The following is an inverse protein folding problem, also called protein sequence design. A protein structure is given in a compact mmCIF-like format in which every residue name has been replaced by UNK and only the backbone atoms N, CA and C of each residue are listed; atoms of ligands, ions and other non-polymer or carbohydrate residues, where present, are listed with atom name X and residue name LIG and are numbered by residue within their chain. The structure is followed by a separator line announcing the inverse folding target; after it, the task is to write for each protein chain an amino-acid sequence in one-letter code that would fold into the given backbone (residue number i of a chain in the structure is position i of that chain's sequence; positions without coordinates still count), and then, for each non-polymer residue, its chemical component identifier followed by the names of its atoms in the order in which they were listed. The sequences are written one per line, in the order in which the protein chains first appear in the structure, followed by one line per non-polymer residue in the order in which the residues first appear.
data_IF_031685482635
#
_entry.id   IF_031685482635
#
_cell.length_a   1.000
_cell.length_b   1.000
_cell.length_c   1.000
_cell.angle_alpha   90.00
_cell.angle_beta   90.00
_cell.angle_gamma   90.00
#
_symmetry.space_group_name_H-M   'P 1'
#
loop_
_entity.id
_entity.type
_entity.pdbx_description
1 polymer ?
#
# COMPACT_ATOMS: atom_id res chain seq x y z
N UNK A 1 -8.44 -14.80 25.00
CA UNK A 1 -8.83 -14.24 23.46
C UNK A 1 -7.36 -13.34 23.28
N UNK A 2 -6.55 -12.90 24.04
CA UNK A 2 -5.07 -12.65 23.93
C UNK A 2 -4.24 -13.16 23.10
N UNK A 3 -3.74 -14.48 23.40
CA UNK A 3 -3.20 -14.91 22.69
C UNK A 3 -3.64 -15.74 20.90
N UNK A 4 -5.23 -15.49 20.50
CA UNK A 4 -5.68 -16.02 19.61
C UNK A 4 -5.25 -14.40 18.37
N UNK A 5 -5.33 -13.34 19.24
CA UNK A 5 -4.93 -12.01 18.33
C UNK A 5 -3.88 -12.03 17.77
N UNK A 6 -2.99 -12.23 18.53
CA UNK A 6 -1.24 -12.29 18.18
C UNK A 6 -0.76 -13.63 17.91
N UNK A 7 -1.49 -14.57 17.46
CA UNK A 7 -1.47 -15.76 16.52
C UNK A 7 -0.80 -15.92 15.25
N UNK A 8 -1.45 -14.65 14.20
CA UNK A 8 -1.21 -14.77 13.25
C UNK A 8 -1.08 -12.82 12.79
N UNK A 9 0.08 -12.89 12.06
CA UNK A 9 -0.02 -11.52 11.65
C UNK A 9 -1.12 -10.23 10.83
N UNK A 10 -1.81 -11.59 10.15
CA UNK A 10 -2.71 -10.82 9.79
C UNK A 10 -3.85 -10.37 10.57
N UNK A 11 -4.47 -11.14 11.52
CA UNK A 11 -5.19 -10.46 12.69
C UNK A 11 -4.90 -9.11 13.59
N UNK A 12 -3.74 -9.38 13.56
CA UNK A 12 -3.54 -7.93 14.18
C UNK A 12 -3.45 -6.90 13.17
N UNK A 13 -2.60 -6.80 12.24
CA UNK A 13 -2.37 -5.83 11.39
C UNK A 13 -3.36 -5.66 10.59
N UNK A 14 -4.24 -6.42 9.62
CA UNK A 14 -5.51 -5.65 9.01
C UNK A 14 -6.46 -5.57 9.84
N UNK A 15 -6.89 -5.97 11.27
CA UNK A 15 -7.40 -5.60 12.34
C UNK A 15 -6.99 -4.02 12.38
N UNK A 16 -5.71 -3.41 13.14
CA UNK A 16 -5.47 -2.33 12.60
C UNK A 16 -5.52 -1.56 11.63
N UNK A 17 -5.08 -1.77 10.59
CA UNK A 17 -5.60 -1.13 9.47
C UNK A 17 -7.31 -0.85 8.94
N UNK A 18 -7.93 -1.59 9.35
CA UNK A 18 -9.42 -1.34 9.13
C UNK A 18 -9.68 -0.35 9.73
N UNK A 19 -9.36 -0.88 11.06
CA UNK A 19 -10.14 0.29 12.63
C UNK A 19 -9.29 1.78 12.34
N UNK A 20 -8.00 1.49 11.85
CA UNK A 20 -7.17 2.60 12.00
C UNK A 20 -7.71 3.66 10.67
N UNK A 21 -7.92 3.53 9.35
CA UNK A 21 -8.52 4.05 8.75
C UNK A 21 -9.77 4.77 9.25
N UNK A 22 -10.70 4.03 9.57
CA UNK A 22 -12.35 4.28 10.00
C UNK A 22 -11.66 5.39 10.51
N UNK A 23 -10.74 5.54 11.86
CA UNK A 23 -10.47 6.56 13.15
C UNK A 23 -10.00 7.71 12.59
N UNK A 24 -9.04 7.71 11.05
CA UNK A 24 -8.42 8.54 10.56
C UNK A 24 -9.19 9.65 9.87
N UNK A 25 -9.93 9.03 9.06
CA UNK A 25 -11.40 9.32 7.84
C UNK A 25 -12.31 9.72 8.44
N UNK A 26 -12.78 9.40 9.97
CA UNK A 26 -13.83 10.12 11.26
C UNK A 26 -13.11 11.40 11.61
N UNK A 27 -12.02 11.54 11.58
CA UNK A 27 -11.27 13.16 12.32
C UNK A 27 -11.13 13.66 11.11
N UNK A 28 -10.65 13.52 9.63
CA UNK A 28 -10.38 14.16 8.95
C UNK A 28 -11.67 14.85 8.01
N UNK A 29 -12.97 13.73 8.30
CA UNK A 29 -14.32 14.33 7.74
C UNK A 29 -14.60 14.96 8.72
N UNK A 30 -14.42 15.19 10.21
CA UNK A 30 -15.23 15.94 10.93
C UNK A 30 -14.14 17.54 10.87
N UNK A 31 -13.25 17.20 10.52
CA UNK A 31 -12.82 18.41 10.38
C UNK A 31 -12.46 18.71 8.90
N UNK A 32 -13.25 18.60 7.85
CA UNK A 32 -13.92 19.15 6.60
C UNK A 32 -15.49 19.29 6.80
N UNK A 33 -16.03 18.82 7.80
CA UNK A 33 -17.27 19.58 8.03
C UNK A 33 -17.78 20.67 8.84
N UNK A 34 -16.43 20.73 9.84
CA UNK A 34 -16.51 22.08 11.15
C UNK A 34 -15.84 22.94 9.64
N UNK A 35 -15.06 23.36 8.56
CA UNK A 35 -14.60 23.93 7.82
C UNK A 35 -15.58 24.49 6.64
N UNK A 36 -16.62 23.55 6.09
CA UNK A 36 -17.53 23.54 5.52
C UNK A 36 -18.84 24.28 5.99
N UNK A 37 -18.76 24.42 7.48
CA UNK A 37 -19.86 25.33 8.10
C UNK A 37 -19.44 26.64 8.39
N UNK A 38 -18.02 26.82 7.97
CA UNK A 38 -17.45 28.16 8.17
C UNK A 38 -16.81 28.11 9.73
N UNK A 39 -16.77 27.16 10.28
CA UNK A 39 -15.85 26.99 11.82
C UNK A 39 -13.94 26.77 11.28
N UNK A 40 -13.32 27.04 12.41
CA UNK A 40 -12.16 26.92 12.26
C UNK A 40 -12.30 25.97 13.49
N UNK A 41 -10.85 24.61 12.95
CA UNK A 41 -10.16 24.34 14.54
C UNK A 41 -9.47 24.76 14.92
N UNK A 42 -9.48 24.95 16.13
CA UNK A 42 -7.82 25.86 16.59
C UNK A 42 -7.26 25.41 17.66
N UNK A 43 -7.47 24.25 18.28
CA UNK A 43 -6.78 23.35 18.93
C UNK A 43 -6.69 22.11 18.25
N UNK A 44 -5.26 21.96 17.51
CA UNK A 44 -4.92 20.23 16.82
C UNK A 44 -3.95 19.81 18.04
N UNK A 45 -3.98 18.35 17.81
CA UNK A 45 -2.75 17.83 19.13
C UNK A 45 -1.49 17.54 17.93
N UNK A 46 -1.33 17.58 16.56
CA UNK A 46 -0.56 17.19 16.41
C UNK A 46 -0.21 18.44 15.68
N UNK A 47 1.50 18.92 15.18
CA UNK A 47 2.01 20.02 14.48
C UNK A 47 1.80 20.00 13.11
N UNK A 48 1.37 19.12 12.46
CA UNK A 48 1.15 19.23 10.64
C UNK A 48 0.08 19.60 10.38
N UNK A 49 0.03 20.49 9.06
CA UNK A 49 -1.39 20.93 8.44
C UNK A 49 -2.13 19.50 8.68
N UNK A 50 -3.43 20.18 8.59
CA UNK A 50 -4.47 18.62 8.57
C UNK A 50 -4.44 17.73 7.30
N UNK A 51 -4.45 18.46 6.19
CA UNK A 51 -4.37 17.81 5.40
C UNK A 51 -3.34 16.88 4.67
N UNK A 52 -1.80 17.45 5.42
CA UNK A 52 -0.91 16.67 5.26
C UNK A 52 -0.86 15.43 6.74
N UNK A 53 -1.12 15.53 7.44
CA UNK A 53 -1.55 14.42 8.69
C UNK A 53 -2.60 13.31 7.95
N UNK A 54 -3.67 13.71 7.20
CA UNK A 54 -4.48 12.94 6.77
C UNK A 54 -3.91 12.40 5.79
N UNK A 55 -2.61 12.63 4.56
CA UNK A 55 -1.82 11.68 3.71
C UNK A 55 -1.13 10.96 4.17
N UNK A 56 -0.84 11.24 5.28
CA UNK A 56 0.55 10.62 5.92
C UNK A 56 -0.20 9.44 6.61
N UNK A 57 -0.94 9.52 7.43
CA UNK A 57 -1.75 8.58 7.86
C UNK A 57 -2.27 7.36 7.77
N UNK A 58 -3.07 8.02 5.92
CA UNK A 58 -3.18 6.86 5.06
C UNK A 58 -2.20 6.13 4.13
N UNK A 59 -1.45 7.07 3.94
CA UNK A 59 0.09 6.52 3.51
C UNK A 59 0.60 5.41 3.93
N UNK A 60 1.25 5.90 5.14
CA UNK A 60 2.23 5.82 6.31
C UNK A 60 1.33 4.54 6.92
N UNK A 61 0.25 5.35 8.16
CA UNK A 61 -0.03 4.79 8.68
C UNK A 61 -1.08 3.13 8.87
N UNK A 62 -1.93 3.56 8.23
CA UNK A 62 -2.87 2.30 7.29
C UNK A 62 -2.35 1.73 6.07
N UNK A 63 -1.19 2.02 5.66
CA UNK A 63 -0.38 1.64 4.43
C UNK A 63 0.48 0.78 5.44
N UNK A 64 1.44 0.94 6.41
CA UNK A 64 2.52 0.19 6.73
C UNK A 64 1.18 -1.29 7.36
N UNK A 65 1.01 -1.14 8.57
CA UNK A 65 -0.48 -1.63 8.92
C UNK A 65 -1.31 -2.87 7.99
N UNK A 66 -1.21 -2.53 6.63
CA UNK A 66 -1.82 -3.38 5.69
C UNK A 66 -0.23 -4.42 5.13
N UNK A 67 0.80 -3.42 5.10
CA UNK A 67 2.04 -3.89 4.82
C UNK A 67 2.47 -5.41 5.94
N UNK A 68 2.17 -4.78 7.48
CA UNK A 68 2.43 -5.63 8.30
C UNK A 68 1.29 -7.14 8.17
N UNK A 69 0.46 -7.14 7.85
CA UNK A 69 -0.74 -7.78 8.08
C UNK A 69 -0.54 -8.79 7.07
N UNK A 70 -0.33 -8.05 5.32
CA UNK A 70 0.04 -8.72 4.44
C UNK A 70 1.46 -9.72 4.20
N UNK A 71 2.44 -9.08 4.66
CA UNK A 71 3.91 -9.47 4.74
C UNK A 71 4.01 -10.78 5.97
N UNK A 72 3.76 -10.23 7.01
CA UNK A 72 3.93 -11.43 8.06
C UNK A 72 3.00 -13.05 7.37
N UNK A 73 2.29 -12.67 6.89
CA UNK A 73 0.99 -13.73 6.41
C UNK A 73 2.10 -14.41 4.97
N UNK A 74 1.38 -13.87 4.26
CA UNK A 74 2.74 -14.28 2.62
C UNK A 74 3.57 -14.58 2.79
N UNK A 75 4.91 -14.15 3.65
CA UNK A 75 6.40 -14.74 3.05
C UNK A 75 6.53 -15.58 3.96
N UNK A 76 5.98 -16.30 4.70
CA UNK A 76 6.22 -17.42 5.57
C UNK A 76 5.44 -18.78 4.52
N UNK A 77 4.34 -18.72 4.40
CA UNK A 77 4.11 -19.27 2.78
C UNK A 77 4.99 -19.13 1.93
N UNK A 78 5.69 -17.78 1.02
CA UNK A 78 6.53 -18.68 0.50
C UNK A 78 7.55 -19.13 0.35
N UNK A 79 7.88 -19.47 1.45
CA UNK A 79 9.22 -19.35 2.07
C UNK A 79 9.19 -20.78 2.49
N UNK A 80 7.80 -21.37 2.90
CA UNK A 80 7.75 -22.55 3.95
C UNK A 80 8.09 -22.47 5.46
N UNK A 81 8.36 -21.10 6.01
CA UNK A 81 8.84 -20.94 7.41
C UNK A 81 7.65 -21.24 8.17
N UNK A 82 7.79 -21.07 9.40
CA UNK A 82 7.16 -21.23 10.75
C UNK A 82 6.60 -19.56 10.23
N UNK A 83 5.45 -19.61 11.01
CA UNK A 83 4.81 -17.65 11.06
C UNK A 83 5.57 -17.20 12.51
N UNK A 84 5.48 -16.01 11.77
CA UNK A 84 6.03 -15.42 13.49
C UNK A 84 5.62 -15.50 14.69
N UNK A 85 6.38 -15.51 15.56
CA UNK A 85 6.09 -15.86 17.01
C UNK A 85 5.57 -14.85 17.33
N UNK A 86 4.57 -15.15 18.37
CA UNK A 86 3.51 -14.21 19.05
C UNK A 86 4.38 -12.79 19.68
N UNK A 87 5.01 -13.22 20.50
CA UNK A 87 5.34 -11.79 21.44
C UNK A 87 6.47 -11.10 19.86
N UNK A 88 6.72 -11.03 18.65
CA UNK A 88 7.42 -10.47 18.16
C UNK A 88 6.30 -9.76 16.96
N UNK A 89 4.80 -10.59 17.07
CA UNK A 89 4.01 -9.55 16.08
C UNK A 89 3.21 -8.51 17.47
N UNK A 90 3.79 -8.58 18.75
CA UNK A 90 3.55 -7.81 19.40
C UNK A 90 4.38 -6.83 19.93
N UNK A 91 5.28 -6.98 19.63
CA UNK A 91 6.38 -6.28 19.78
C UNK A 91 6.03 -5.24 18.04
N UNK A 92 5.94 -5.56 17.41
CA UNK A 92 6.08 -5.18 15.63
C UNK A 92 4.79 -4.00 16.12
N UNK A 93 3.43 -4.44 16.90
CA UNK A 93 2.11 -3.97 16.96
C UNK A 93 2.08 -2.96 17.78
N UNK A 94 3.16 -2.96 18.46
CA UNK A 94 3.37 -1.86 19.74
C UNK A 94 4.29 -1.02 19.46
N UNK A 95 5.09 -0.79 18.34
CA UNK A 95 6.04 -0.22 18.05
C UNK A 95 5.20 0.80 16.94
N UNK A 96 4.50 0.07 16.02
CA UNK A 96 3.31 0.99 15.25
C UNK A 96 2.38 1.70 15.88
N UNK A 97 1.62 1.15 17.19
CA UNK A 97 0.79 2.10 17.40
C UNK A 97 1.29 2.81 18.63
N UNK A 98 2.36 3.09 18.77
CA UNK A 98 3.09 4.00 19.79
C UNK A 98 3.78 5.08 18.78
N UNK A 99 4.15 4.99 17.52
CA UNK A 99 4.01 5.40 16.26
C UNK A 99 2.56 6.16 15.87
N UNK A 100 1.89 5.79 15.74
CA UNK A 100 0.27 6.66 15.68
C UNK A 100 0.15 7.55 16.62
N UNK A 101 0.40 7.14 18.04
CA UNK A 101 0.16 7.80 19.25
C UNK A 101 1.11 9.42 19.11
N UNK A 102 1.91 8.87 18.62
CA UNK A 102 3.39 9.63 18.69
C UNK A 102 3.53 11.11 17.62
N UNK A 103 2.37 10.40 16.74
CA UNK A 103 1.93 11.41 15.19
C UNK A 103 0.73 12.30 16.09
N UNK A 104 -0.32 11.84 16.62
CA UNK A 104 -1.79 12.45 17.07
C UNK A 104 -1.46 13.60 18.33
N UNK A 105 -0.32 13.36 18.66
CA UNK A 105 0.42 14.08 19.78
C UNK A 105 1.56 15.13 19.78
N UNK A 106 1.79 14.88 18.38
CA UNK A 106 3.24 15.37 17.82
C UNK A 106 3.30 17.44 18.34
N UNK A 107 2.12 17.71 18.46
CA UNK A 107 2.27 18.90 18.58
C UNK A 107 2.96 19.60 20.24
N UNK A 108 2.93 18.02 20.78
CA UNK A 108 3.45 18.16 22.34
C UNK A 108 4.52 17.58 22.71
N UNK A 109 4.86 16.72 21.50
CA UNK A 109 6.56 16.35 21.94
C UNK A 109 7.50 16.99 20.55
N UNK A 110 8.73 16.32 21.18
CA UNK A 110 10.23 16.66 19.90
C UNK A 110 9.89 16.20 18.96
N UNK A 111 9.99 17.22 17.93
CA UNK A 111 9.77 16.09 16.12
C UNK A 111 10.84 14.80 15.86
N UNK A 112 12.20 14.97 16.77
CA UNK A 112 12.88 13.68 16.78
C UNK A 112 12.45 12.89 16.92
N UNK A 113 11.46 12.51 18.31
CA UNK A 113 10.93 11.14 18.59
C UNK A 113 10.09 11.39 18.01
N UNK A 114 9.12 11.94 17.58
CA UNK A 114 8.00 11.81 16.50
C UNK A 114 8.57 10.86 15.25
N UNK A 115 9.45 11.63 15.02
CA UNK A 115 10.07 10.82 13.22
C UNK A 115 10.99 9.64 13.57
N UNK A 116 11.55 9.32 14.93
CA UNK A 116 12.32 8.03 15.51
C UNK A 116 11.27 6.92 15.64
N UNK A 117 10.23 7.47 16.09
CA UNK A 117 9.04 6.40 16.76
C UNK A 117 8.49 6.27 15.30
N UNK A 118 7.62 6.82 14.84
CA UNK A 118 7.34 6.21 13.51
C UNK A 118 7.78 5.69 12.30
N UNK A 119 8.99 6.22 12.18
CA UNK A 119 9.73 5.34 11.17
C UNK A 119 10.33 3.99 11.58
N UNK A 120 10.63 3.42 13.32
CA UNK A 120 10.88 2.61 13.73
C UNK A 120 10.24 1.16 13.16
N UNK A 121 8.84 0.65 12.89
CA UNK A 121 8.07 0.18 12.69
C UNK A 121 8.49 -0.98 11.44
N UNK A 122 8.39 -0.29 10.26
CA UNK A 122 9.76 -0.85 8.75
C UNK A 122 10.61 -1.49 8.85
N UNK A 123 11.73 -0.81 9.85
CA UNK A 123 12.97 -1.45 9.91
C UNK A 123 12.61 -2.67 10.80
N UNK A 124 11.72 -2.64 11.58
CA UNK A 124 11.29 -3.88 12.42
C UNK A 124 11.04 -5.11 11.26
N UNK A 125 9.94 -5.10 10.60
CA UNK A 125 9.33 -5.49 9.76
C UNK A 125 10.68 -6.24 8.31
N UNK A 126 11.43 -5.22 8.10
CA UNK A 126 12.45 -5.23 6.70
C UNK A 126 12.80 -6.35 7.40
N UNK A 127 13.92 -6.51 8.57
CA UNK A 127 14.30 -7.02 9.14
C UNK A 127 14.13 -8.46 9.21
N UNK A 128 13.03 -8.88 9.75
CA UNK A 128 11.91 -10.17 9.43
C UNK A 128 11.55 -10.85 8.73
N UNK A 129 11.52 -9.88 7.65
CA UNK A 129 10.97 -10.47 6.07
C UNK A 129 12.29 -10.74 5.59
N UNK A 130 13.16 -9.88 5.31
CA UNK A 130 14.66 -10.18 4.74
C UNK A 130 15.04 -11.33 5.52
N UNK A 131 15.40 -11.75 6.52
CA UNK A 131 16.02 -12.86 6.99
C UNK A 131 15.26 -14.34 6.55
N UNK A 132 13.66 -14.23 6.20
CA UNK A 132 12.79 -15.17 5.42
C UNK A 132 13.37 -15.24 4.11
N UNK A 133 13.23 -14.34 2.90
CA UNK A 133 13.91 -14.22 1.70
C UNK A 133 14.54 -14.13 1.31
N UNK A 134 15.83 -13.77 2.26
CA UNK A 134 17.37 -14.20 1.74
C UNK A 134 17.82 -15.48 1.89
N UNK A 135 17.34 -16.37 2.88
CA UNK A 135 17.46 -17.78 2.50
C UNK A 135 17.57 -18.44 1.42
N UNK A 136 16.50 -18.09 0.74
CA UNK A 136 16.46 -18.89 -0.72
C UNK A 136 15.64 -18.04 -1.60
N UNK A 137 16.55 -16.72 -1.84
CA UNK A 137 16.28 -15.61 -2.67
C UNK A 137 15.41 -15.96 -4.17
N UNK A 138 14.47 -15.43 -4.44
CA UNK A 138 13.33 -15.62 -5.98
C UNK A 138 13.22 -13.74 -5.80
N UNK A 139 14.00 -13.78 -7.10
CA UNK A 139 13.68 -12.09 -7.29
C UNK A 139 12.25 -11.20 -7.20
N UNK A 140 11.31 -12.10 -8.07
CA UNK A 140 9.63 -11.97 -7.64
C UNK A 140 9.09 -11.50 -6.24
N UNK A 141 10.02 -12.37 -4.86
CA UNK A 141 9.98 -12.00 -3.52
C UNK A 141 10.95 -11.43 -2.81
N UNK A 142 11.65 -10.96 -3.39
CA UNK A 142 13.15 -10.33 -2.30
C UNK A 142 13.15 -8.81 -3.27
N UNK A 143 12.41 -8.56 -4.44
CA UNK A 143 11.63 -7.21 -4.65
C UNK A 143 11.06 -6.66 -3.68
N UNK A 144 10.29 -6.92 -2.28
CA UNK A 144 9.48 -6.45 -1.65
C UNK A 144 9.90 -5.72 -0.37
N UNK A 145 11.60 -6.24 -0.59
CA UNK A 145 12.12 -5.62 0.48
C UNK A 145 12.79 -4.15 -0.26
N UNK A 146 12.84 -4.59 -1.72
CA UNK A 146 12.92 -2.60 -2.03
C UNK A 146 12.07 -1.78 -1.94
N UNK A 147 10.63 -2.40 -1.86
CA UNK A 147 9.08 -1.41 -2.01
C UNK A 147 8.94 -0.73 -0.60
N UNK A 148 9.58 -1.90 0.42
CA UNK A 148 9.36 -1.89 1.82
C UNK A 148 10.17 -0.69 1.92
N UNK A 149 12.14 -0.63 1.56
CA UNK A 149 13.03 0.57 1.85
C UNK A 149 12.28 1.36 1.17
N UNK A 150 12.13 1.58 -0.06
CA UNK A 150 11.37 3.17 -0.70
C UNK A 150 9.94 3.43 0.25
N UNK A 151 9.62 2.37 0.84
CA UNK A 151 8.11 3.32 1.12
C UNK A 151 8.69 3.96 2.50
N UNK A 152 9.63 3.15 3.31
CA UNK A 152 10.45 3.88 4.43
C UNK A 152 11.04 5.23 4.04
N UNK A 153 11.65 5.38 2.92
CA UNK A 153 12.27 6.20 2.82
C UNK A 153 11.37 7.53 2.13
N UNK A 154 10.47 6.95 1.80
CA UNK A 154 8.68 8.14 1.45
C UNK A 154 8.36 8.49 2.67
N UNK A 155 8.52 7.86 3.98
CA UNK A 155 7.77 8.64 5.15
C UNK A 155 9.36 9.17 5.52
N UNK A 156 10.35 8.92 5.61
CA UNK A 156 11.37 9.86 6.03
C UNK A 156 10.99 10.93 5.10
N UNK A 157 11.13 11.10 3.98
CA UNK A 157 11.32 12.47 3.26
C UNK A 157 10.11 13.04 3.68
N UNK A 158 8.80 12.40 4.16
CA UNK A 158 7.78 13.15 4.59
C UNK A 158 8.11 13.74 6.18
N UNK A 159 8.61 13.39 7.06
CA UNK A 159 9.48 14.20 8.34
C UNK A 159 10.45 14.94 8.19
N UNK A 160 11.41 14.75 7.04
CA UNK A 160 12.35 15.57 6.81
C UNK A 160 11.76 16.92 6.22
N UNK A 161 10.51 16.82 5.49
CA UNK A 161 10.00 18.24 4.83
C UNK A 161 9.34 18.51 6.20
N UNK A 162 8.79 18.17 7.02
CA UNK A 162 7.81 18.85 8.40
C UNK A 162 8.90 19.01 9.49
N UNK A 163 9.99 18.95 8.94
CA UNK A 163 11.52 19.56 10.01
C UNK A 163 11.99 20.20 9.08
N UNK A 164 11.49 21.26 8.31
CA UNK A 164 12.37 21.68 7.37
C UNK A 164 13.66 21.39 6.78
N UNK A 165 13.65 20.11 6.92
CA UNK A 165 15.50 19.62 6.07
C UNK A 165 15.15 19.40 4.68
N UNK A 166 14.24 19.31 4.39
CA UNK A 166 13.96 18.99 2.90
C UNK A 166 12.51 19.60 2.17
N UNK A 167 12.81 20.77 1.60
CA UNK A 167 11.29 21.71 0.87
C UNK A 167 10.48 20.69 0.11
N UNK A 168 9.50 20.42 0.35
CA UNK A 168 8.61 20.19 -0.28
C UNK A 168 8.34 18.45 -0.32
N UNK A 169 9.35 18.32 0.78
CA UNK A 169 9.86 16.31 1.52
C UNK A 169 7.81 16.11 1.62
N UNK A 170 7.64 17.03 2.58
CA UNK A 170 5.95 16.38 2.85
C UNK A 170 4.91 16.22 2.10
N UNK A 171 5.06 16.65 0.85
CA UNK A 171 4.47 16.38 -0.60
C UNK A 171 4.44 15.32 -1.24
N UNK A 172 5.95 14.90 -1.48
CA UNK A 172 6.70 13.94 -2.39
C UNK A 172 6.98 13.08 -1.74
N UNK A 173 6.85 12.79 -0.21
CA UNK A 173 6.79 11.51 0.51
C UNK A 173 5.79 11.14 0.44
N UNK A 174 4.33 11.41 0.64
CA UNK A 174 2.97 10.50 0.76
C UNK A 174 2.63 9.72 -0.86
N UNK A 175 3.34 10.73 -1.36
CA UNK A 175 2.90 10.52 -3.40
C UNK A 175 3.60 9.18 -3.59
N UNK A 176 5.16 9.22 -2.91
CA UNK A 176 6.13 8.34 -3.31
C UNK A 176 5.35 6.91 -2.22
N UNK A 177 4.80 6.99 -1.03
CA UNK A 177 4.48 6.24 -0.68
C UNK A 177 3.56 5.64 -0.96
N UNK A 178 2.50 6.03 -1.32
CA UNK A 178 0.99 5.88 -2.58
C UNK A 178 1.78 5.08 -3.83
N UNK A 179 2.97 5.84 -4.36
CA UNK A 179 3.78 4.87 -5.29
C UNK A 179 4.31 3.72 -5.05
N UNK A 180 4.76 3.50 -3.64
CA UNK A 180 5.74 2.38 -3.57
C UNK A 180 4.53 0.98 -3.26
N UNK A 181 3.30 1.39 -3.10
CA UNK A 181 2.48 0.19 -2.34
C UNK A 181 1.23 -0.04 -3.69
N UNK A 182 1.17 0.82 -4.72
CA UNK A 182 0.51 1.05 -6.13
C UNK A 182 1.72 -0.34 -7.17
N UNK A 183 2.95 0.30 -6.29
CA UNK A 183 4.06 -0.75 -7.09
C UNK A 183 4.15 -2.21 -6.92
N UNK A 184 3.96 -2.81 -5.39
CA UNK A 184 3.71 -3.92 -4.79
C UNK A 184 2.62 -4.51 -5.37
N UNK A 185 1.48 -3.87 -5.45
CA UNK A 185 0.50 -4.63 -6.05
C UNK A 185 0.75 -4.58 -7.53
N UNK A 186 1.20 -3.63 -8.76
CA UNK A 186 1.52 -4.22 -9.84
C UNK A 186 2.63 -5.14 -10.00
N UNK A 187 3.30 -5.69 -9.15
CA UNK A 187 4.38 -6.69 -8.75
C UNK A 187 3.36 -8.11 -8.83
N UNK A 188 2.82 -8.17 -7.81
CA UNK A 188 2.06 -9.60 -6.82
C UNK A 188 0.49 -9.96 -7.81
N UNK A 189 0.07 -8.42 -8.30
CA UNK A 189 -1.48 -8.78 -9.10
C UNK A 189 -1.21 -9.95 -10.13
N UNK A 190 0.32 -9.58 -10.67
CA UNK A 190 0.42 -10.08 -11.73
C UNK A 190 0.70 -11.71 -11.50
N UNK A 191 0.72 -12.51 -10.42
CA UNK A 191 0.90 -13.56 -10.30
C UNK A 191 -0.29 -13.82 -9.55
N UNK A 192 -0.92 -13.19 -8.76
CA UNK A 192 -1.92 -13.74 -7.90
C UNK A 192 -3.46 -13.54 -8.58
N UNK A 193 -3.49 -12.19 -9.57
CA UNK A 193 -5.05 -12.36 -9.59
C UNK A 193 -5.37 -13.22 -11.57
N UNK A 194 -4.50 -13.51 -12.19
CA UNK A 194 -4.56 -14.70 -13.22
C UNK A 194 -4.27 -16.02 -12.54
N UNK A 195 -3.54 -16.20 -11.53
CA UNK A 195 -3.30 -17.59 -10.85
C UNK A 195 -4.61 -17.89 -10.09
N UNK A 196 -5.53 -16.85 -9.32
CA UNK A 196 -7.04 -17.04 -9.11
C UNK A 196 -8.11 -16.99 -9.30
N UNK A 197 -8.15 -16.12 -11.08
CA UNK A 197 -8.53 -16.51 -12.05
C UNK A 197 -8.83 -18.16 -12.73
N UNK A 198 -7.13 -18.22 -13.31
CA UNK A 198 -7.47 -19.60 -13.77
C UNK A 198 -7.47 -20.66 -12.82
N UNK A 199 -7.23 -20.62 -10.99
CA UNK A 199 -7.87 -22.04 -10.56
C UNK A 199 -9.29 -22.24 -10.18
N UNK A 200 -10.13 -20.96 -10.41
CA UNK A 200 -11.75 -20.84 -10.26
C UNK A 200 -12.09 -21.38 -11.72
N UNK A 201 -11.51 -21.19 -12.84
CA UNK A 201 -11.90 -21.52 -14.23
C UNK A 201 -11.47 -23.14 -14.31
N UNK A 202 -10.27 -23.52 -13.55
CA UNK A 202 -9.88 -25.02 -13.98
C UNK A 202 -11.06 -25.52 -13.05
N UNK A 203 -11.48 -25.14 -11.82
CA UNK A 203 -12.45 -26.18 -11.13
C UNK A 203 -14.01 -26.29 -11.90
N UNK A 204 -14.47 -25.60 -12.69
CA UNK A 204 -15.26 -25.17 -13.77
C UNK A 204 -15.50 -26.08 -14.86
N UNK A 205 -14.30 -26.62 -15.36
CA UNK A 205 -13.95 -27.63 -16.42
C UNK A 205 -13.92 -26.73 -17.51
N UNK A 206 -13.44 -25.23 -17.32
CA UNK A 206 -12.74 -24.60 -18.67
C UNK A 206 -11.78 -25.15 -19.17
N UNK A 207 -11.44 -25.27 -20.45
CA UNK A 207 -10.58 -25.82 -21.20
C UNK A 207 -9.03 -25.08 -21.26
N UNK A 208 -8.07 -25.55 -21.33
CA UNK A 208 -6.59 -24.92 -20.38
C UNK A 208 -6.35 -23.95 -21.67
N UNK A 209 -7.06 -23.85 -22.94
CA UNK A 209 -6.88 -22.92 -24.22
C UNK A 209 -7.52 -21.56 -23.49
N UNK A 210 -8.23 -21.77 -22.63
CA UNK A 210 -8.93 -20.36 -22.00
C UNK A 210 -8.77 -19.80 -20.94
N UNK A 211 -8.33 -20.29 -20.43
CA UNK A 211 -7.49 -20.10 -18.92
C UNK A 211 -6.63 -18.69 -19.23
N UNK A 212 -6.56 -17.97 -18.25
CA UNK A 212 -5.84 -17.28 -18.02
C UNK A 212 -4.61 -17.29 -18.25
N UNK A 213 -3.42 -16.25 -18.74
CA UNK A 213 -2.11 -16.38 -19.09
C UNK A 213 -1.32 -14.97 -19.08
N UNK A 214 -0.54 -14.71 -18.27
CA UNK A 214 0.45 -14.02 -18.22
C UNK A 214 1.35 -14.12 -18.75
N UNK A 215 1.81 -13.38 -19.98
CA UNK A 215 3.05 -13.25 -21.06
C UNK A 215 4.32 -12.92 -19.78
N UNK A 216 5.51 -14.11 -20.27
CA UNK A 216 6.53 -14.15 -19.70
C UNK A 216 7.36 -12.35 -19.44
N UNK A 217 7.10 -11.72 -20.07
CA UNK A 217 7.89 -10.26 -20.52
C UNK A 217 7.17 -9.59 -19.41
N UNK A 218 5.78 -9.58 -19.53
CA UNK A 218 5.02 -8.31 -18.39
C UNK A 218 5.63 -8.52 -17.08
N UNK A 219 6.17 -10.16 -16.20
CA UNK A 219 6.99 -9.86 -15.29
C UNK A 219 8.17 -8.85 -14.84
N UNK A 220 9.47 -8.99 -16.01
CA UNK A 220 10.19 -8.09 -15.39
C UNK A 220 10.40 -6.65 -16.21
N UNK A 221 8.73 -6.44 -16.93
CA UNK A 221 9.05 -5.01 -17.24
C UNK A 221 7.72 -4.18 -15.79
N UNK A 222 7.12 -5.34 -15.66
CA UNK A 222 6.47 -4.19 -14.31
C UNK A 222 7.21 -4.25 -12.99
N UNK A 223 8.00 -4.92 -12.38
CA UNK A 223 8.81 -4.87 -11.43
C UNK A 223 9.59 -3.55 -11.57
N UNK A 224 10.41 -3.68 -13.17
CA UNK A 224 11.26 -2.13 -13.21
C UNK A 224 10.37 -1.16 -13.35
N UNK A 225 8.91 -1.10 -13.74
CA UNK A 225 7.99 0.31 -14.09
C UNK A 225 8.01 0.36 -12.47
N UNK A 226 7.19 -0.55 -11.73
CA UNK A 226 7.28 -0.69 -10.32
C UNK A 226 7.59 0.34 -9.29
N UNK A 227 9.01 -0.37 -9.63
CA UNK A 227 10.53 0.35 -8.63
C UNK A 227 10.73 1.71 -8.83
N UNK A 228 10.31 2.36 -10.17
CA UNK A 228 11.03 3.29 -10.49
C UNK A 228 9.66 4.79 -10.53
N UNK A 229 8.52 4.03 -9.94
CA UNK A 229 7.14 4.77 -9.46
C UNK A 229 7.37 5.90 -8.24
N UNK A 230 8.22 4.94 -7.46
CA UNK A 230 8.12 5.66 -5.73
C UNK A 230 9.92 6.39 -6.46
N UNK A 231 10.48 6.07 -6.80
CA UNK A 231 11.75 7.48 -7.17
C UNK A 231 11.32 8.26 -8.00
N UNK A 232 10.38 8.43 -9.48
CA UNK A 232 9.90 9.40 -9.77
C UNK A 232 9.56 10.05 -9.06
N UNK A 233 8.67 9.73 -7.49
CA UNK A 233 7.57 10.84 -7.36
C UNK A 233 8.97 11.46 -5.90
N UNK A 234 9.49 10.58 -5.47
CA UNK A 234 10.57 11.38 -4.50
C UNK A 234 11.30 12.33 -5.45
N UNK A 235 12.01 12.20 -6.41
CA UNK A 235 12.92 12.77 -7.15
C UNK A 235 12.81 13.68 -8.44
N UNK A 236 11.98 13.14 -9.10
CA UNK A 236 11.25 13.68 -10.15
C UNK A 236 10.04 14.42 -10.67
N UNK A 237 9.06 14.51 -9.16
CA UNK A 237 8.21 14.79 -8.81
C UNK A 237 7.79 16.46 -10.18
N UNK A 238 6.51 16.13 -10.37
CA UNK A 238 5.92 17.73 -11.62
C UNK A 238 6.60 17.38 -12.75
N UNK A 239 7.81 16.63 -12.92
CA UNK A 239 8.06 16.52 -14.50
C UNK A 239 7.58 15.72 -15.17
N UNK A 240 7.63 16.41 -16.62
CA UNK A 240 7.10 15.56 -17.99
C UNK A 240 7.83 13.70 -17.63
N UNK A 241 8.75 13.29 -17.23
CA UNK A 241 8.99 11.85 -16.75
C UNK A 241 8.48 11.03 -16.02
N UNK A 242 8.35 11.89 -15.14
CA UNK A 242 7.03 11.52 -13.80
C UNK A 242 5.71 10.71 -14.46
N UNK A 243 5.62 11.96 -15.40
CA UNK A 243 4.04 11.86 -15.73
C UNK A 243 3.85 10.73 -16.79
N UNK A 244 5.00 10.45 -17.67
CA UNK A 244 5.34 9.56 -18.86
C UNK A 244 5.34 8.15 -18.25
N UNK A 245 6.17 7.90 -17.21
CA UNK A 245 6.51 6.93 -16.13
C UNK A 245 5.18 6.33 -15.41
N UNK A 246 3.95 7.36 -15.32
CA UNK A 246 3.19 6.92 -14.66
C UNK A 246 1.97 6.25 -15.74
N UNK A 247 2.21 7.20 -17.02
CA UNK A 247 1.20 6.68 -18.34
C UNK A 247 1.55 5.01 -18.63
N UNK A 248 2.82 5.24 -18.56
CA UNK A 248 3.04 3.86 -19.42
C UNK A 248 3.07 2.79 -18.11
N UNK A 249 3.34 2.86 -17.00
CA UNK A 249 2.88 1.92 -15.98
C UNK A 249 1.78 1.35 -15.86
N UNK A 250 0.77 2.46 -15.49
CA UNK A 250 -0.75 2.22 -16.12
C UNK A 250 -1.17 1.64 -17.06
N UNK A 251 -0.76 2.20 -18.09
CA UNK A 251 -1.14 1.27 -19.62
C UNK A 251 -0.87 0.26 -19.87
N UNK A 252 0.55 -0.46 -18.94
CA UNK A 252 0.62 -1.71 -18.73
C UNK A 252 0.12 -2.08 -18.02
N UNK A 253 -0.37 -2.18 -16.97
CA UNK A 253 -1.44 -2.62 -15.74
C UNK A 253 -2.48 -2.85 -16.22
N UNK A 254 -2.87 -1.95 -17.39
CA UNK A 254 -4.72 -2.34 -17.87
C UNK A 254 -4.22 -3.54 -18.92
N UNK A 255 -3.37 -2.93 -20.23
CA UNK A 255 -3.27 -4.49 -20.87
C UNK A 255 -2.81 -5.82 -20.49
N UNK A 256 -1.90 -5.75 -19.62
CA UNK A 256 -1.85 -7.10 -18.66
C UNK A 256 -3.02 -7.79 -18.15
N UNK A 257 -4.15 -6.95 -17.50
CA UNK A 257 -5.04 -7.18 -17.19
C UNK A 257 -5.96 -7.81 -17.64
N UNK A 258 -6.20 -7.51 -18.92
CA UNK A 258 -6.83 -8.13 -20.42
C UNK A 258 -6.80 -9.07 -20.41
N UNK A 259 -5.71 -9.44 -20.15
CA UNK A 259 -5.41 -11.25 -20.17
C UNK A 259 -5.77 -12.15 -18.95
N UNK A 260 -6.54 -11.26 -17.86
CA UNK A 260 -6.49 -11.98 -16.36
C UNK A 260 -7.77 -12.91 -16.64
N UNK A 261 -8.49 -12.71 -17.81
CA UNK A 261 -9.92 -12.74 -17.41
C UNK A 261 -10.79 -12.46 -16.87
N UNK A 262 -10.46 -10.95 -17.02
CA UNK A 262 -11.87 -10.21 -16.75
C UNK A 262 -13.45 -10.07 -16.25
N UNK A 263 -13.59 -10.99 -17.52
CA UNK A 263 -15.15 -11.04 -17.80
C UNK A 263 -15.79 -12.39 -16.82
N UNK A 264 -15.00 -13.30 -17.28
CA UNK A 264 -14.88 -14.21 -15.76
C UNK A 264 -15.14 -13.78 -14.74
N UNK A 265 -13.96 -12.95 -13.83
CA UNK A 265 -13.65 -12.45 -12.50
C UNK A 265 -14.62 -11.70 -12.17
N UNK A 266 -15.53 -10.81 -13.24
CA UNK A 266 -16.08 -9.77 -12.81
C UNK A 266 -17.54 -10.62 -12.12
N UNK A 267 -18.04 -11.67 -11.89
CA UNK A 267 -19.20 -12.63 -11.85
C UNK A 267 -18.96 -12.56 -10.52
N UNK A 268 -17.96 -13.10 -9.84
CA UNK A 268 -17.65 -13.64 -8.84
C UNK A 268 -17.20 -12.97 -7.79
N UNK A 269 -17.99 -12.51 -6.86
CA UNK A 269 -17.55 -11.37 -5.67
C UNK A 269 -16.18 -11.02 -5.48
N UNK A 270 -15.32 -12.29 -5.38
CA UNK A 270 -14.34 -12.66 -4.38
C UNK A 270 -12.88 -12.15 -6.16
N UNK A 271 -13.27 -12.52 -6.80
CA UNK A 271 -12.48 -11.68 -7.92
C UNK A 271 -12.69 -10.85 -8.02
N UNK A 272 -13.90 -10.69 -8.84
CA UNK A 272 -14.24 -8.73 -8.79
C UNK A 272 -13.53 -8.24 -7.97
N UNK A 273 -13.38 -8.27 -6.83
CA UNK A 273 -12.79 -7.46 -6.02
C UNK A 273 -10.89 -7.05 -6.31
N UNK A 274 -10.85 -7.85 -6.76
CA UNK A 274 -9.13 -7.77 -7.21
C UNK A 274 -8.80 -7.23 -8.32
N UNK A 275 -9.69 -7.72 -8.95
CA UNK A 275 -9.50 -7.05 -10.98
C UNK A 275 -10.00 -5.86 -10.61
N UNK A 276 -11.35 -5.03 -9.77
CA UNK A 276 -11.30 -3.92 -9.88
C UNK A 276 -10.47 -3.06 -9.56
N UNK A 277 -10.18 -3.34 -8.22
CA UNK A 277 -9.04 -2.80 -7.69
C UNK A 277 -7.24 -2.98 -8.42
N UNK A 278 -6.95 -3.53 -9.26
CA UNK A 278 -5.63 -3.87 -9.98
C UNK A 278 -6.24 -2.65 -11.42
N UNK A 279 -7.53 -2.77 -11.78
CA UNK A 279 -8.17 -2.06 -12.90
C UNK A 279 -7.52 -0.55 -12.61
N UNK A 280 -8.28 0.03 -11.43
CA UNK A 280 -8.47 0.89 -10.61
C UNK A 280 -6.66 1.47 -10.60
N UNK A 281 -5.73 0.66 -10.40
CA UNK A 281 -4.33 0.97 -9.80
C UNK A 281 -4.00 1.53 -11.40
N UNK A 282 -4.06 0.72 -12.48
CA UNK A 282 -3.99 1.21 -13.44
C UNK A 282 -4.64 2.15 -14.50
N UNK A 283 -5.58 2.87 -13.99
CA UNK A 283 -6.58 3.82 -14.42
C UNK A 283 -6.14 5.07 -13.47
N UNK A 284 -5.79 5.04 -11.83
CA UNK A 284 -5.13 5.82 -11.20
C UNK A 284 -3.74 6.60 -12.10
N UNK A 285 -3.18 5.46 -12.33
CA UNK A 285 -1.50 6.25 -12.64
C UNK A 285 -1.62 6.44 -13.50
N UNK A 286 -2.58 5.99 -14.85
CA UNK A 286 -3.00 6.88 -15.98
C UNK A 286 -3.24 8.48 -15.84
N UNK A 287 -4.36 8.33 -15.11
CA UNK A 287 -4.85 9.48 -14.66
C UNK A 287 -3.80 10.48 -13.54
N UNK A 288 -2.96 9.83 -12.99
CA UNK A 288 -2.20 10.95 -12.43
C UNK A 288 -0.62 11.52 -13.45
N UNK A 289 -0.63 10.50 -14.63
CA UNK A 289 0.45 10.88 -15.37
C UNK A 289 -0.59 11.79 -16.66
N UNK A 290 -2.12 12.12 -16.60
CA UNK A 290 -2.49 12.87 -17.81
C UNK A 290 -2.42 14.26 -17.35
N UNK A 291 -2.61 14.10 -15.84
CA UNK A 291 -3.33 15.33 -15.40
C UNK A 291 -2.34 16.72 -15.60
N UNK A 292 -0.92 16.40 -15.57
CA UNK A 292 -0.09 17.98 -16.13
C UNK A 292 -0.53 18.23 -17.50
N UNK A 293 -0.86 17.44 -18.59
CA UNK A 293 -1.90 17.48 -19.72
C UNK A 293 -2.51 17.82 -20.18
N UNK A 294 -3.80 17.76 -18.86
CA UNK A 294 -5.46 17.99 -19.76
C UNK A 294 -6.12 18.50 -17.94
N UNK A 295 -5.33 18.94 -17.51
CA UNK A 295 -6.34 19.74 -16.26
C UNK A 295 -6.92 19.04 -15.47
N UNK A 296 -6.91 17.93 -15.06
CA UNK A 296 -7.36 16.69 -14.10
C UNK A 296 -6.81 17.28 -13.29
N UNK A 297 -7.66 17.22 -11.63
CA UNK A 297 -7.26 16.90 -10.38
C UNK A 297 -6.09 16.13 -10.34
N UNK A 298 -4.94 16.50 -9.77
CA UNK A 298 -3.71 15.55 -9.36
C UNK A 298 -4.02 14.77 -8.28
N UNK A 299 -5.02 15.47 -7.25
CA UNK A 299 -5.16 15.35 -5.88
C UNK A 299 -6.30 14.16 -6.17
N UNK A 300 -7.26 14.02 -6.75
CA UNK A 300 -8.61 13.58 -7.27
C UNK A 300 -7.75 11.78 -7.82
N UNK A 301 -7.26 12.34 -9.03
CA UNK A 301 -5.83 11.36 -9.25
C UNK A 301 -5.31 10.67 -8.35
N UNK A 302 -4.68 10.82 -7.77
CA UNK A 302 -3.75 10.32 -6.18
C UNK A 302 -5.12 9.69 -5.10
N UNK A 303 -6.05 10.36 -5.32
CA UNK A 303 -7.37 9.58 -4.53
C UNK A 303 -7.96 8.57 -5.41
N UNK A 304 -8.05 8.18 -6.46
CA UNK A 304 -8.50 7.41 -7.19
C UNK A 304 -7.62 6.17 -7.06
N UNK A 305 -6.60 6.56 -6.81
CA UNK A 305 -5.02 5.34 -7.26
C UNK A 305 -5.30 4.97 -5.77
N UNK A 306 -5.32 5.62 -4.12
CA UNK A 306 -5.33 4.94 -3.08
C UNK A 306 -6.45 4.72 -2.72
N UNK A 307 -7.83 4.91 -2.94
CA UNK A 307 -8.74 4.46 -2.52
C UNK A 307 -9.18 3.30 -3.41
N UNK A 308 -9.69 3.63 -4.25
CA UNK A 308 -9.34 2.51 -5.55
C UNK A 308 -8.89 1.29 -5.72
N UNK A 309 -7.58 2.00 -6.08
CA UNK A 309 -6.40 0.56 -6.20
C UNK A 309 -5.73 -0.01 -4.78
N UNK A 310 -5.34 0.97 -4.16
CA UNK A 310 -4.20 0.82 -3.08
C UNK A 310 -5.43 0.05 -1.70
N UNK A 311 -6.31 0.73 -1.52
CA UNK A 311 -7.32 0.32 -0.36
C UNK A 311 -8.21 -0.70 -0.72
N UNK A 312 -9.02 -0.57 -2.21
CA UNK A 312 -9.11 -2.02 -3.10
C UNK A 312 -8.77 -3.05 -2.82
N UNK A 313 -7.24 -3.04 -3.11
CA UNK A 313 -6.87 -4.44 -3.56
C UNK A 313 -6.51 -4.85 -1.73
N UNK A 314 -6.03 -4.17 -0.99
CA UNK A 314 -5.81 -4.40 0.58
C UNK A 314 -7.35 -4.73 1.30
N UNK A 315 -8.53 -4.74 0.92
CA UNK A 315 -10.00 -4.75 1.52
C UNK A 315 -10.22 -6.50 0.56
N UNK A 316 -9.46 -6.88 -0.42
CA UNK A 316 -9.72 -8.14 -1.51
C UNK A 316 -8.74 -8.88 -0.75
N UNK A 317 -7.42 -8.43 -0.22
CA UNK A 317 -6.44 -9.75 0.11
C UNK A 317 -6.62 -9.78 1.81
N UNK A 318 -7.48 -8.98 2.57
CA UNK A 318 -7.95 -9.04 3.45
C UNK A 318 -8.88 -10.05 3.60
N UNK A 319 -10.08 -9.90 2.76
CA UNK A 319 -11.30 -10.39 3.13
C UNK A 319 -10.63 -12.24 2.35
N UNK A 320 -10.17 -12.28 1.90
CA UNK A 320 -9.66 -13.95 1.15
C UNK A 320 -8.34 -14.23 2.51
N UNK A 321 -7.69 -13.56 2.62
CA UNK A 321 -6.56 -14.54 3.86
C UNK A 321 -7.74 -14.61 5.26
N UNK A 322 -8.64 -13.81 5.38
CA UNK A 322 -9.22 -14.18 6.41
C UNK A 322 -9.96 -15.69 6.11
N UNK A 323 -10.97 -15.55 5.33
CA UNK A 323 -11.32 -16.75 4.48
C UNK A 323 -10.34 -18.02 4.57
N UNK A 324 -9.44 -18.16 4.25
CA UNK A 324 -8.45 -18.63 3.99
C UNK A 324 -7.17 -19.52 5.46
N UNK A 325 -7.54 -18.24 6.45
CA UNK A 325 -6.40 -19.24 7.26
C UNK A 325 -7.82 -19.08 8.67
N UNK A 326 -8.75 -18.66 8.76
CA UNK A 326 -9.83 -18.77 9.83
C UNK A 326 -10.72 -19.95 9.86
N UNK A 327 -10.59 -20.85 9.75
CA UNK A 327 -11.38 -22.20 8.80
C UNK A 327 -12.38 -22.41 8.69
#
# INVERSE_FOLDING_TARGET
MMKRLFSEGFRVFFLSAGLFAILAMAWWALYLGVHYTGGFVTAIPFAMAPHAWHGHELAFGYGSAALGGFLLTAVPNWTGAASARHWFIGLAAAVWFAGRVALWVSGSLPAGLVTAVDLAFLPILWVKIAGLLLRRPKPQNVVFLVFLSLFWLANLATHLGWAGLWDGGEIVGPRAGIMALAGMILVIGGRVGPAFTRNAMHREGVPEAALPKDAPLFTPVMIGLAALLPLSALFLSDTVAAALLALVAGGAQLVRQARWGFGYAIRRPILAALHVSAGLVGIGLVTIGLAPFTGLSEVGALHLLAIGGVAGMTLAVMSRATLGHSG
#
